data_IF_351319644919
#
_entry.id   IF_351319644919
#
_cell.length_a   1.000
_cell.length_b   1.000
_cell.length_c   1.000
_cell.angle_alpha   90.00
_cell.angle_beta   90.00
_cell.angle_gamma   90.00
#
_symmetry.space_group_name_H-M   'P 1'
#
loop_
_entity.id
_entity.type
_entity.pdbx_description
1 polymer ?
#
# COMPACT_ATOMS: atom_id res chain seq x y z
N UNK A 1 35.58 4.27 -7.44
CA UNK A 1 35.04 3.01 -7.63
C UNK A 1 34.33 3.30 -8.97
N UNK A 2 34.64 2.39 -10.11
CA UNK A 2 33.84 2.05 -11.61
C UNK A 2 33.17 1.40 -11.09
N UNK A 3 31.59 0.90 -10.50
CA UNK A 3 30.80 -0.28 -10.38
C UNK A 3 30.58 -0.51 -12.02
N UNK A 4 31.41 -1.53 -12.53
CA UNK A 4 30.91 -1.98 -13.69
C UNK A 4 29.92 -3.44 -13.22
N UNK A 5 28.60 -3.21 -13.50
CA UNK A 5 27.80 -4.16 -13.38
C UNK A 5 28.06 -4.97 -14.17
N UNK A 6 27.68 -6.69 -13.71
CA UNK A 6 28.13 -7.55 -14.60
C UNK A 6 26.65 -7.57 -15.58
N UNK A 7 26.89 -8.72 -16.85
CA UNK A 7 25.73 -9.07 -18.04
C UNK A 7 24.29 -9.46 -17.06
N UNK A 8 24.80 -9.84 -15.89
CA UNK A 8 23.84 -11.01 -15.45
C UNK A 8 22.70 -9.86 -14.40
N UNK A 9 23.58 -8.51 -13.87
CA UNK A 9 22.44 -7.74 -13.24
C UNK A 9 21.50 -6.78 -14.05
N UNK A 10 22.06 -6.84 -15.04
CA UNK A 10 21.43 -6.14 -16.09
C UNK A 10 20.19 -6.81 -16.78
N UNK A 11 20.22 -8.37 -16.95
CA UNK A 11 19.53 -9.08 -17.47
C UNK A 11 18.41 -9.26 -16.37
N UNK A 12 18.53 -9.53 -14.97
CA UNK A 12 17.85 -9.60 -13.90
C UNK A 12 16.92 -7.63 -13.55
N UNK A 13 17.72 -7.21 -13.89
CA UNK A 13 16.62 -5.91 -13.75
C UNK A 13 15.81 -5.70 -14.74
N UNK A 14 16.39 -6.23 -16.33
CA UNK A 14 15.70 -6.13 -17.55
C UNK A 14 14.35 -6.94 -17.05
N UNK A 15 14.49 -8.48 -16.68
CA UNK A 15 13.22 -9.09 -16.70
C UNK A 15 12.51 -9.38 -15.90
N UNK A 16 12.96 -8.37 -14.81
CA UNK A 16 11.77 -8.05 -13.23
C UNK A 16 11.28 -6.78 -14.53
N UNK A 17 11.80 -5.66 -14.32
CA UNK A 17 10.70 -4.82 -15.23
C UNK A 17 9.87 -5.11 -16.23
N UNK A 18 10.40 -6.25 -17.41
CA UNK A 18 9.10 -7.11 -18.15
C UNK A 18 8.01 -8.02 -17.11
N UNK A 19 8.48 -8.55 -16.27
CA UNK A 19 7.38 -9.37 -15.55
C UNK A 19 6.43 -7.98 -15.26
N UNK A 20 7.21 -7.39 -14.41
CA UNK A 20 5.71 -5.91 -13.85
C UNK A 20 4.81 -5.30 -14.88
N UNK A 21 5.54 -5.39 -16.32
CA UNK A 21 4.93 -4.16 -17.60
C UNK A 21 4.31 -5.81 -18.19
N UNK A 22 4.50 -6.66 -18.28
CA UNK A 22 3.61 -7.85 -18.68
C UNK A 22 2.54 -8.06 -17.83
N UNK A 23 2.91 -8.29 -16.83
CA UNK A 23 1.43 -8.97 -15.36
C UNK A 23 0.78 -7.55 -15.65
N UNK A 24 1.02 -6.36 -15.55
CA UNK A 24 -0.06 -5.09 -15.53
C UNK A 24 -1.03 -5.12 -16.68
N UNK A 25 -0.55 -5.26 -17.87
CA UNK A 25 -1.02 -5.24 -19.11
C UNK A 25 -2.14 -6.45 -19.14
N UNK A 26 -1.14 -8.08 -18.74
CA UNK A 26 -2.18 -9.03 -18.47
C UNK A 26 -3.88 -8.60 -18.05
N UNK A 27 -3.32 -8.16 -16.51
CA UNK A 27 -3.77 -8.43 -15.52
C UNK A 27 -5.64 -6.74 -16.16
N UNK A 28 -5.14 -6.12 -16.74
CA UNK A 28 -5.93 -4.80 -17.42
C UNK A 28 -6.90 -5.27 -18.70
N UNK A 29 -6.27 -6.35 -19.01
CA UNK A 29 -7.42 -6.97 -20.29
C UNK A 29 -8.54 -7.65 -19.50
N UNK A 30 -8.56 -7.96 -18.34
CA UNK A 30 -9.85 -7.88 -17.11
C UNK A 30 -10.64 -6.92 -17.30
N UNK A 31 -11.83 -6.29 -18.34
CA UNK A 31 -12.30 -4.74 -18.25
C UNK A 31 -13.02 -5.28 -16.89
N UNK A 32 -12.72 -4.31 -16.18
CA UNK A 32 -13.72 -3.67 -15.09
C UNK A 32 -14.83 -2.89 -15.84
N UNK A 33 -15.93 -3.47 -15.27
CA UNK A 33 -17.52 -3.07 -15.77
C UNK A 33 -17.94 -1.56 -15.02
N UNK A 34 -17.20 -1.54 -13.88
CA UNK A 34 -17.55 -0.35 -13.26
C UNK A 34 -16.40 0.23 -11.96
N UNK A 35 -16.00 1.56 -11.70
CA UNK A 35 -15.02 1.72 -10.74
C UNK A 35 -15.50 1.29 -10.09
N UNK A 36 -16.49 0.82 -9.44
CA UNK A 36 -16.66 0.04 -7.92
C UNK A 36 -15.39 -1.59 -8.39
N UNK A 37 -15.69 -2.14 -9.51
CA UNK A 37 -15.02 -3.35 -9.95
C UNK A 37 -13.54 -3.22 -10.06
N UNK A 38 -13.52 -1.76 -10.13
CA UNK A 38 -11.77 -1.59 -10.36
C UNK A 38 -11.02 -1.54 -9.87
N UNK A 39 -11.56 -1.01 -8.16
CA UNK A 39 -11.24 -0.34 -6.58
C UNK A 39 -11.39 -1.62 -5.57
N UNK A 40 -12.48 -2.30 -6.08
CA UNK A 40 -12.71 -3.65 -5.15
C UNK A 40 -12.26 -4.98 -5.21
N UNK A 41 -12.23 -5.02 -7.06
CA UNK A 41 -12.03 -6.52 -7.48
C UNK A 41 -12.80 -7.41 -7.92
N UNK A 42 -13.87 -6.45 -7.29
CA UNK A 42 -15.72 -7.77 -7.44
C UNK A 42 -15.80 -8.24 -6.19
N UNK A 43 -14.59 -7.81 -5.02
CA UNK A 43 -15.07 -8.51 -3.62
C UNK A 43 -14.54 -10.39 -3.50
N UNK A 44 -13.79 -10.44 -4.82
CA UNK A 44 -13.64 -12.00 -4.78
C UNK A 44 -12.15 -12.02 -4.45
N UNK A 45 -11.09 -11.19 -4.01
CA UNK A 45 -9.58 -11.38 -3.97
C UNK A 45 -9.16 -12.36 -2.43
N UNK A 46 -8.70 -13.29 -2.71
CA UNK A 46 -8.03 -14.07 -1.31
C UNK A 46 -7.71 -13.49 -0.60
N UNK A 47 -7.75 -13.26 0.77
CA UNK A 47 -7.32 -12.82 2.60
C UNK A 47 -5.88 -12.46 2.48
N UNK A 48 -5.32 -13.74 1.71
CA UNK A 48 -3.53 -13.45 1.65
C UNK A 48 -3.16 -12.62 0.63
N UNK A 49 -3.64 -12.68 -0.66
CA UNK A 49 -3.46 -11.95 -1.54
C UNK A 49 -3.35 -10.64 -1.31
N UNK A 50 -4.43 -10.07 -0.80
CA UNK A 50 -4.99 -8.76 -0.13
C UNK A 50 -4.22 -8.65 1.12
N UNK A 51 -3.42 -8.91 1.72
CA UNK A 51 -2.02 -9.19 2.90
C UNK A 51 -1.03 -8.88 2.59
N UNK A 52 -0.66 -9.90 1.25
CA UNK A 52 0.69 -9.64 0.64
C UNK A 52 0.97 -8.42 -0.15
N UNK A 53 -0.23 -7.39 -0.64
CA UNK A 53 -0.43 -6.33 -0.97
C UNK A 53 -0.46 -5.23 -0.37
N UNK A 54 -1.23 -5.64 0.68
CA UNK A 54 -0.81 -4.00 2.13
C UNK A 54 0.32 -4.51 2.49
N UNK A 55 0.83 -5.75 2.33
CA UNK A 55 2.37 -5.89 3.07
C UNK A 55 3.44 -4.49 2.02
N UNK A 56 3.56 -5.23 0.80
CA UNK A 56 4.22 -4.75 -0.12
C UNK A 56 3.76 -3.42 -0.66
N UNK A 57 2.69 -2.69 -0.05
CA UNK A 57 2.03 -1.19 -0.23
C UNK A 57 2.99 -0.28 0.87
N UNK A 58 2.85 -1.03 2.12
CA UNK A 58 3.84 -0.04 3.24
C UNK A 58 5.00 -0.18 3.38
N UNK A 59 5.83 -1.12 2.65
CA UNK A 59 7.14 -1.12 2.46
C UNK A 59 7.54 -0.22 1.50
N UNK A 60 8.98 0.37 1.74
CA UNK A 60 9.47 1.50 0.76
C UNK A 60 10.68 1.06 0.57
N UNK A 61 11.76 1.45 -0.35
CA UNK A 61 12.93 1.75 -0.76
C UNK A 61 13.46 2.60 0.92
N UNK A 62 12.98 3.41 1.43
CA UNK A 62 13.72 4.23 2.25
C UNK A 62 13.74 3.41 3.35
N UNK A 63 12.58 2.90 3.98
CA UNK A 63 12.25 1.69 5.24
C UNK A 63 13.45 0.32 4.73
N UNK A 64 13.93 0.07 3.78
CA UNK A 64 14.72 -0.82 3.53
C UNK A 64 16.33 -0.71 3.37
N UNK A 65 16.79 0.55 2.83
CA UNK A 65 18.23 0.97 3.31
C UNK A 65 17.81 1.99 4.68
N UNK A 66 17.51 2.21 5.22
CA UNK A 66 16.97 3.46 6.06
C UNK A 66 17.10 2.44 7.39
N UNK A 67 16.48 1.62 7.99
CA UNK A 67 16.06 0.85 8.82
C UNK A 67 17.68 0.09 9.11
N UNK A 68 18.12 -1.06 8.18
CA UNK A 68 19.61 -1.05 8.72
C UNK A 68 20.51 -0.19 8.91
N UNK A 69 20.49 0.99 8.33
CA UNK A 69 21.64 2.02 8.58
C UNK A 69 21.06 3.13 9.71
N UNK A 70 19.71 2.85 10.12
CA UNK A 70 19.55 3.60 11.49
C UNK A 70 20.01 2.47 12.98
N UNK A 71 20.05 1.13 12.30
CA UNK A 71 20.25 -0.19 13.35
C UNK A 71 22.00 0.15 13.34
N UNK A 72 22.76 0.45 11.92
CA UNK A 72 23.68 0.25 11.77
C UNK A 72 24.38 1.41 12.89
N UNK A 73 24.31 2.41 12.39
CA UNK A 73 25.22 3.60 12.99
C UNK A 73 24.46 3.86 14.83
N UNK A 74 23.43 3.32 15.19
CA UNK A 74 22.73 3.44 16.29
C UNK A 74 22.42 2.19 16.95
N UNK A 75 20.89 2.14 17.38
CA UNK A 75 20.23 1.11 17.86
C UNK A 75 19.42 0.17 17.38
N UNK A 76 18.19 -0.15 18.07
CA UNK A 76 17.20 -1.40 17.03
C UNK A 76 16.14 -0.56 17.87
N UNK A 77 15.80 1.24 18.07
CA UNK A 77 15.08 1.74 18.01
C UNK A 77 13.79 1.56 17.02
N UNK A 78 13.95 1.41 15.60
CA UNK A 78 13.59 1.25 14.83
C UNK A 78 12.50 0.31 14.87
N UNK A 79 12.93 -0.88 15.44
CA UNK A 79 11.84 -2.17 15.65
C UNK A 79 10.36 -1.16 16.15
N UNK A 80 10.88 -0.61 17.20
CA UNK A 80 9.62 -0.08 17.56
C UNK A 80 8.13 0.49 16.96
N UNK A 81 8.92 1.15 15.47
CA UNK A 81 7.52 1.15 14.56
C UNK A 81 7.13 0.08 14.14
N UNK A 82 8.29 -0.92 13.61
CA UNK A 82 7.44 -2.01 13.24
C UNK A 82 6.35 -2.57 13.73
N UNK A 83 6.87 -2.64 15.38
CA UNK A 83 5.63 -3.16 16.39
C UNK A 83 4.28 -2.34 16.69
N UNK A 84 4.39 -1.10 16.62
CA UNK A 84 4.06 0.25 16.62
C UNK A 84 2.72 -0.67 15.20
N UNK A 85 3.52 -0.56 14.14
CA UNK A 85 2.64 -0.69 13.10
C UNK A 85 1.52 -2.05 13.11
N UNK A 86 2.37 -3.05 13.65
CA UNK A 86 1.70 -4.15 13.85
C UNK A 86 0.07 -3.89 14.81
N UNK A 87 0.52 -3.21 16.10
CA UNK A 87 -0.56 -2.96 16.73
C UNK A 87 -1.60 -2.32 16.12
N UNK A 88 -1.63 -0.95 15.49
CA UNK A 88 -1.87 -0.26 14.60
C UNK A 88 -3.16 -1.21 13.82
N UNK A 89 -2.09 -2.09 13.12
CA UNK A 89 -3.33 -2.96 12.24
C UNK A 89 -4.31 -3.66 13.20
N UNK A 90 -4.09 -4.24 13.78
CA UNK A 90 -5.14 -4.54 14.32
C UNK A 90 -5.69 -4.28 15.11
N UNK A 91 -5.84 -2.74 15.55
CA UNK A 91 -6.72 -1.71 15.99
C UNK A 91 -7.63 -0.85 14.62
N UNK A 92 -6.81 -0.98 13.52
CA UNK A 92 -7.95 -0.86 12.26
C UNK A 92 -8.75 -1.92 11.93
N UNK A 93 -8.34 -3.32 12.01
CA UNK A 93 -8.79 -4.91 11.33
C UNK A 93 -10.18 -4.80 12.78
N UNK A 94 -10.16 -4.12 13.91
CA UNK A 94 -11.29 -4.33 15.07
C UNK A 94 -12.26 -3.24 15.20
N UNK A 95 -11.69 -2.28 15.27
CA UNK A 95 -12.23 -0.77 15.17
C UNK A 95 -13.11 0.07 13.71
N UNK A 96 -11.94 -0.15 12.79
CA UNK A 96 -12.50 0.50 11.57
C UNK A 96 -13.29 -0.37 10.55
N UNK A 97 -12.22 -1.69 9.79
CA UNK A 97 -13.23 -2.54 9.20
C UNK A 97 -14.27 -2.52 9.18
N UNK A 98 -15.10 -3.12 10.41
CA UNK A 98 -16.43 -3.44 10.62
C UNK A 98 -17.00 -1.99 10.23
N UNK A 99 -16.64 -0.83 10.70
CA UNK A 99 -17.62 0.37 10.25
C UNK A 99 -17.37 0.49 8.92
N UNK A 100 -16.43 0.08 7.86
CA UNK A 100 -16.72 -0.12 6.46
C UNK A 100 -17.79 -0.69 5.91
N UNK A 101 -17.66 -1.78 6.45
CA UNK A 101 -18.58 -3.00 6.17
C UNK A 101 -20.07 -2.37 6.50
N UNK A 102 -20.28 -1.93 7.89
CA UNK A 102 -21.61 -1.51 8.15
C UNK A 102 -22.54 -0.18 7.45
N UNK A 103 -21.67 0.30 7.11
CA UNK A 103 -21.52 1.86 6.20
C UNK A 103 -22.11 1.66 4.91
N UNK A 104 -21.09 0.60 4.30
CA UNK A 104 -21.19 0.16 2.96
C UNK A 104 -20.43 1.07 2.11
N UNK A 105 -18.93 2.12 3.07
CA UNK A 105 -18.16 2.56 2.36
C UNK A 105 -16.88 1.91 1.84
N UNK A 106 -16.23 3.05 0.75
CA UNK A 106 -14.80 2.08 0.16
C UNK A 106 -13.72 2.84 0.45
N UNK A 107 -14.23 4.71 1.21
CA UNK A 107 -12.58 5.14 1.22
C UNK A 107 -13.13 5.41 2.48
N UNK A 108 -11.59 5.63 3.84
CA UNK A 108 -11.77 6.44 4.82
C UNK A 108 -11.96 7.20 4.78
N UNK A 109 -12.10 8.31 3.72
CA UNK A 109 -13.12 9.69 3.72
C UNK A 109 -14.61 9.87 3.03
N UNK A 110 -14.74 8.36 2.62
CA UNK A 110 -16.21 8.74 2.45
C UNK A 110 -17.06 8.10 4.41
N UNK A 111 -16.19 7.33 4.86
CA UNK A 111 -16.58 7.44 6.29
C UNK A 111 -16.44 8.50 7.51
N UNK A 112 -15.69 9.58 6.61
CA UNK A 112 -15.28 10.99 7.51
C UNK A 112 -16.23 11.46 7.03
N UNK A 113 -17.19 11.62 5.69
CA UNK A 113 -18.28 12.34 4.95
C UNK A 113 -19.32 11.65 5.75
N UNK A 114 -19.19 10.79 6.03
CA UNK A 114 -20.73 10.43 6.95
C UNK A 114 -20.73 10.45 8.27
N UNK A 115 -19.59 10.34 9.06
CA UNK A 115 -19.28 11.06 10.12
C UNK A 115 -19.40 12.63 10.63
N UNK A 116 -19.00 13.36 9.58
CA UNK A 116 -18.20 14.75 9.73
C UNK A 116 -18.95 15.50 8.83
N UNK A 117 -19.07 15.09 7.52
CA UNK A 117 -19.73 15.71 7.04
C UNK A 117 -19.13 16.34 5.42
N UNK A 118 -19.41 16.45 4.57
CA UNK A 118 -18.83 16.68 3.29
C UNK A 118 -17.69 17.58 2.66
N UNK A 119 -17.36 18.53 3.65
CA UNK A 119 -16.15 19.54 4.06
C UNK A 119 -15.47 18.59 4.68
N UNK A 120 -15.68 17.61 5.23
CA UNK A 120 -14.28 17.06 6.21
C UNK A 120 -13.54 15.98 4.92
N UNK A 121 -14.40 15.30 3.76
CA UNK A 121 -14.14 14.50 3.18
C UNK A 121 -12.98 15.07 1.93
N UNK A 122 -13.81 16.61 1.65
CA UNK A 122 -13.00 17.09 0.56
C UNK A 122 -11.47 17.61 1.31
N UNK A 123 -11.30 18.33 2.38
CA UNK A 123 -10.25 18.54 3.10
C UNK A 123 -9.21 17.76 3.19
N UNK A 124 -9.92 16.33 3.69
CA UNK A 124 -9.02 15.36 3.98
C UNK A 124 -8.44 14.57 2.53
N UNK A 125 -9.16 14.71 1.68
CA UNK A 125 -8.78 14.09 0.26
C UNK A 125 -8.02 15.12 -0.46
N UNK A 126 -7.94 16.16 -0.31
CA UNK A 126 -7.06 17.17 -0.70
C UNK A 126 -5.77 17.68 -0.09
N UNK A 127 -5.77 17.05 0.65
CA UNK A 127 -4.38 16.73 2.04
C UNK A 127 -3.60 15.44 1.35
N UNK A 128 -4.62 14.21 1.28
CA UNK A 128 -3.89 13.02 0.37
C UNK A 128 -3.46 13.22 -0.56
N UNK A 129 -4.16 14.18 -1.50
CA UNK A 129 -4.04 13.78 -2.62
C UNK A 129 -2.75 15.26 -2.93
N UNK A 130 -2.30 15.94 -2.13
CA UNK A 130 -1.10 17.05 -2.58
C UNK A 130 0.35 16.76 -1.26
N UNK A 131 -0.14 16.51 -0.39
CA UNK A 131 0.36 16.34 0.92
C UNK A 131 0.88 14.88 1.35
N UNK A 132 0.79 14.20 0.31
CA UNK A 132 1.58 12.87 0.77
C UNK A 132 3.20 13.07 0.11
N UNK A 133 3.64 13.89 1.16
CA UNK A 133 4.86 13.86 2.07
C UNK A 133 4.52 13.61 3.30
#
# INVERSE_FOLDING_TARGET
>A
MSANYAFLDWLVFASYGAILLLSGWWFNRKRANSSQDFFLGGNSMPTWMVAISVLATSQSAATFIGGPDQGYQGDFSYIATNIGAFIAAFVVSAFLIPKFYQQKVFTVYELLEKRIGPKAKRRSGMMYLFGRV
#
